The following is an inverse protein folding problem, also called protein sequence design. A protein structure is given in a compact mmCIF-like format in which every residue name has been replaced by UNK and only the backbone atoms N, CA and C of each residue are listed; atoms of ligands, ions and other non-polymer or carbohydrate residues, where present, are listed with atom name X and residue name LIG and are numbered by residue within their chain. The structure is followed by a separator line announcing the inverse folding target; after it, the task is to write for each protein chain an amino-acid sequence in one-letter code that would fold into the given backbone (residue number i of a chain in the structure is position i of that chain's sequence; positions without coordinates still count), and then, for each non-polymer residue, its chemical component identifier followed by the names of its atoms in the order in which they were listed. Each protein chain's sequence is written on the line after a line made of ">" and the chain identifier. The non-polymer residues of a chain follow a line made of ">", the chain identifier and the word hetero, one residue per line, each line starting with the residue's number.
data_IF_041531537080
#
_entry.id   IF_041531537080
#
_cell.length_a   1.000
_cell.length_b   1.000
_cell.length_c   1.000
_cell.angle_alpha   90.00
_cell.angle_beta   90.00
_cell.angle_gamma   90.00
#
_symmetry.space_group_name_H-M   'P 1'
#
loop_
_entity.id
_entity.type
_entity.pdbx_description
1 polymer ?
#
# COMPACT_ATOMS: atom_id res chain seq x y z
N UNK A 1 -7.90 -42.23 -27.08
CA UNK A 1 -8.82 -40.81 -26.91
C UNK A 1 -8.17 -40.72 -25.30
N UNK A 2 -7.93 -39.72 -24.67
CA UNK A 2 -7.77 -38.95 -23.03
C UNK A 2 -9.24 -38.76 -23.28
N UNK A 3 -9.73 -39.03 -22.06
CA UNK A 3 -10.72 -38.75 -21.54
C UNK A 3 -11.28 -36.91 -21.56
N UNK A 4 -10.99 -36.15 -21.99
CA UNK A 4 -11.29 -34.46 -22.35
C UNK A 4 -11.91 -34.20 -21.77
N UNK A 5 -13.02 -35.19 -21.59
CA UNK A 5 -14.37 -34.58 -21.51
C UNK A 5 -14.45 -34.51 -19.63
N UNK A 6 -13.94 -35.28 -18.60
CA UNK A 6 -13.52 -35.41 -16.95
C UNK A 6 -13.07 -33.94 -16.31
N UNK A 7 -12.34 -32.82 -17.20
CA UNK A 7 -11.99 -31.80 -16.40
C UNK A 7 -12.88 -31.45 -15.44
N UNK A 8 -12.71 -31.55 -13.88
CA UNK A 8 -13.79 -30.50 -13.24
C UNK A 8 -13.86 -29.17 -13.59
N UNK A 9 -14.81 -28.95 -13.23
CA UNK A 9 -14.98 -27.69 -13.59
C UNK A 9 -14.95 -26.18 -12.97
N UNK A 10 -13.43 -25.35 -13.16
CA UNK A 10 -12.92 -24.45 -12.65
C UNK A 10 -13.64 -23.75 -11.27
N UNK A 11 -13.57 -23.80 -10.61
CA UNK A 11 -14.31 -22.80 -9.27
C UNK A 11 -13.86 -21.36 -9.71
N UNK A 12 -14.11 -20.36 -10.59
CA UNK A 12 -14.39 -19.52 -10.83
C UNK A 12 -14.98 -18.39 -9.42
N UNK A 13 -15.27 -18.59 -8.77
CA UNK A 13 -15.74 -17.59 -7.56
C UNK A 13 -14.33 -17.96 -6.55
N UNK A 14 -13.71 -18.63 -5.93
CA UNK A 14 -12.91 -18.71 -5.59
C UNK A 14 -11.22 -18.25 -5.98
N UNK A 15 -11.13 -18.12 -7.25
CA UNK A 15 -9.86 -17.84 -8.51
C UNK A 15 -10.67 -16.31 -8.42
N UNK A 16 -11.52 -16.01 -8.26
CA UNK A 16 -12.23 -14.25 -8.61
C UNK A 16 -11.89 -13.54 -7.11
N UNK A 17 -12.05 -14.14 -5.83
CA UNK A 17 -12.04 -14.03 -4.82
C UNK A 17 -10.18 -13.38 -3.97
N UNK A 18 -9.79 -14.68 -4.55
CA UNK A 18 -8.04 -14.79 -4.26
C UNK A 18 -7.83 -13.69 -4.97
N UNK A 19 -8.09 -13.37 -6.91
CA UNK A 19 -7.50 -12.12 -7.38
C UNK A 19 -7.52 -10.39 -7.00
N UNK A 20 -9.13 -10.53 -6.63
CA UNK A 20 -9.62 -9.19 -5.48
C UNK A 20 -8.45 -8.81 -4.49
N UNK A 21 -8.39 -9.96 -3.89
CA UNK A 21 -6.94 -9.87 -2.60
C UNK A 21 -5.89 -9.55 -3.11
N UNK A 22 -5.37 -10.08 -4.17
CA UNK A 22 -3.61 -9.86 -4.38
C UNK A 22 -3.64 -8.47 -5.11
N UNK A 23 -4.56 -7.80 -6.12
CA UNK A 23 -4.97 -6.49 -6.52
C UNK A 23 -5.16 -5.70 -5.32
N UNK A 24 -6.00 -5.64 -4.17
CA UNK A 24 -6.11 -4.51 -3.29
C UNK A 24 -4.76 -4.93 -2.39
N UNK A 25 -4.28 -5.91 -2.07
CA UNK A 25 -2.82 -5.71 -1.57
C UNK A 25 -1.57 -5.29 -2.40
N UNK A 26 -1.04 -5.42 -3.12
CA UNK A 26 -0.52 -4.84 -4.60
C UNK A 26 -0.86 -3.46 -4.06
N UNK A 27 -1.87 -2.95 -4.39
CA UNK A 27 -2.69 -1.29 -4.63
C UNK A 27 -1.95 -0.48 -3.65
N UNK A 28 -2.19 -1.51 -2.39
CA UNK A 28 -1.48 -0.92 -0.65
C UNK A 28 -0.72 -1.17 -1.19
N UNK A 29 0.82 -2.09 -0.94
CA UNK A 29 1.74 -2.00 -1.10
C UNK A 29 2.60 -1.48 -1.68
N UNK A 30 2.27 -0.90 -2.89
CA UNK A 30 3.05 -0.09 -4.05
C UNK A 30 2.90 1.41 -3.27
N UNK A 31 1.98 2.18 -2.55
CA UNK A 31 1.75 3.43 -2.20
C UNK A 31 2.39 3.06 -0.88
N UNK A 32 2.49 1.82 -0.05
CA UNK A 32 3.46 1.86 1.30
C UNK A 32 4.89 1.76 0.81
N UNK A 33 5.17 1.32 -0.19
CA UNK A 33 6.71 1.60 -0.63
C UNK A 33 7.53 2.46 -1.22
N UNK A 34 6.40 3.43 -2.02
CA UNK A 34 6.42 5.07 -2.19
C UNK A 34 6.64 5.83 -1.08
N UNK A 35 5.39 5.53 -0.06
CA UNK A 35 5.41 6.16 1.36
C UNK A 35 7.41 6.23 2.14
N UNK A 36 7.26 5.23 2.41
CA UNK A 36 8.95 4.28 2.75
C UNK A 36 10.20 4.98 1.63
N UNK A 37 9.73 5.21 0.62
CA UNK A 37 10.77 6.24 -0.25
C UNK A 37 10.76 7.59 0.38
N UNK A 38 9.25 8.22 0.53
CA UNK A 38 9.32 9.71 0.63
C UNK A 38 9.87 10.02 2.15
N UNK A 39 9.48 8.85 2.75
CA UNK A 39 10.06 8.99 4.27
C UNK A 39 11.74 9.38 4.78
N UNK A 40 12.37 8.60 3.82
CA UNK A 40 13.78 8.00 3.39
C UNK A 40 14.49 9.30 2.99
N UNK A 41 14.13 10.32 1.97
CA UNK A 41 13.89 11.15 1.79
C UNK A 41 13.96 12.50 3.11
N UNK A 42 12.68 12.37 3.40
CA UNK A 42 12.79 13.42 5.01
C UNK A 42 14.15 12.80 5.59
N UNK A 43 14.84 11.79 6.04
CA UNK A 43 15.64 11.64 6.95
C UNK A 43 17.21 11.96 6.62
N UNK A 44 17.28 11.41 5.36
CA UNK A 44 18.50 12.00 4.66
C UNK A 44 18.77 13.18 4.10
N UNK A 45 18.25 13.86 3.94
CA UNK A 45 18.29 15.58 3.50
C UNK A 45 17.47 16.53 3.85
N UNK A 46 16.51 16.08 4.63
CA UNK A 46 15.93 17.00 5.89
C UNK A 46 16.74 17.43 6.77
N UNK A 47 16.13 18.23 8.09
CA UNK A 47 16.70 19.22 8.92
C UNK A 47 15.83 18.21 10.30
N UNK A 48 15.97 19.05 11.25
CA UNK A 48 15.30 18.65 12.70
C UNK A 48 14.08 18.07 12.75
N UNK A 49 13.22 19.18 11.56
CA UNK A 49 11.58 19.03 11.46
C UNK A 49 11.30 17.93 10.56
N UNK A 50 11.86 17.66 9.79
CA UNK A 50 11.74 16.48 8.61
C UNK A 50 12.17 15.39 9.37
N UNK A 51 13.26 15.06 10.54
CA UNK A 51 13.19 14.02 11.11
C UNK A 51 12.19 13.57 11.31
N UNK A 52 11.67 14.47 12.70
CA UNK A 52 10.44 14.52 13.67
C UNK A 52 8.93 14.31 12.56
N UNK A 53 8.82 14.75 11.26
CA UNK A 53 7.78 14.55 10.83
C UNK A 53 7.86 13.39 10.32
N UNK A 54 9.16 12.48 9.55
CA UNK A 54 9.66 11.07 9.20
C UNK A 54 8.94 10.13 9.84
N UNK A 55 9.27 10.26 11.02
CA UNK A 55 8.73 9.03 12.10
C UNK A 55 7.31 8.88 12.21
N UNK A 56 6.75 9.61 11.80
CA UNK A 56 5.52 9.91 12.77
C UNK A 56 4.58 9.67 11.14
N UNK A 57 4.92 9.83 10.00
CA UNK A 57 4.57 9.64 8.59
C UNK A 57 5.16 8.04 8.21
N UNK A 58 5.90 7.58 8.98
CA UNK A 58 6.58 5.83 8.87
C UNK A 58 5.90 5.39 9.83
N UNK A 59 5.26 5.79 11.12
CA UNK A 59 4.32 4.90 11.64
C UNK A 59 3.07 4.67 10.64
N UNK A 60 2.77 6.08 10.45
CA UNK A 60 1.36 6.18 9.98
C UNK A 60 1.06 5.74 8.56
N UNK A 61 1.95 5.31 7.90
CA UNK A 61 2.50 3.90 6.86
C UNK A 61 2.14 2.68 6.84
N UNK A 62 2.98 2.18 7.79
CA UNK A 62 2.86 1.03 8.53
C UNK A 62 0.86 1.03 9.00
N UNK A 63 0.31 1.80 9.76
CA UNK A 63 -0.96 2.00 10.13
C UNK A 63 -2.32 1.66 9.00
N UNK A 64 -1.81 3.03 8.06
CA UNK A 64 -2.60 3.19 7.16
C UNK A 64 -2.21 1.63 6.06
N UNK A 65 -1.23 0.71 5.85
CA UNK A 65 -1.14 -0.13 4.93
C UNK A 65 -1.90 -1.31 5.66
N UNK A 66 -1.86 -1.47 6.91
CA UNK A 66 -2.66 -1.99 8.00
C UNK A 66 -4.13 -2.24 7.73
N UNK A 67 -4.67 -1.13 7.57
CA UNK A 67 -6.02 -0.24 7.91
C UNK A 67 -6.65 -0.89 6.21
N UNK A 68 -6.06 -0.73 5.24
CA UNK A 68 -5.60 -0.46 3.65
C UNK A 68 -6.37 -1.98 3.55
N UNK A 69 -5.17 -3.19 3.86
CA UNK A 69 -5.58 -4.68 3.32
C UNK A 69 -6.97 -4.77 4.29
N UNK A 70 -7.42 -4.26 5.08
CA UNK A 70 -8.86 -4.39 5.98
C UNK A 70 -10.18 -4.13 5.14
N UNK A 71 -9.88 -3.15 4.59
CA UNK A 71 -11.04 -1.83 3.78
C UNK A 71 -11.10 -2.60 2.19
N UNK A 72 -10.48 -3.59 1.48
CA UNK A 72 -10.78 -4.16 0.58
C UNK A 72 -10.54 -3.06 -0.99
N UNK A 73 -11.85 -2.75 -1.24
CA UNK A 73 -11.61 -2.27 -2.79
C UNK A 73 -11.01 -0.79 -2.53
N UNK A 74 -11.08 -0.25 -1.38
CA UNK A 74 -10.92 1.33 -1.34
C UNK A 74 -9.99 1.56 -0.33
N UNK A 75 -9.33 0.10 0.11
CA UNK A 75 -8.40 0.06 1.18
C UNK A 75 -6.83 1.05 0.85
N UNK A 76 -7.02 2.01 -0.50
CA UNK A 76 -5.85 2.07 -1.10
C UNK A 76 -5.70 3.87 -0.55
N UNK A 77 -7.10 4.47 -0.18
CA UNK A 77 -7.53 5.71 0.56
C UNK A 77 -6.81 5.88 1.78
N UNK A 78 -6.57 5.26 3.00
CA UNK A 78 -5.61 5.71 3.72
C UNK A 78 -4.38 5.49 3.64
N UNK A 79 -3.70 4.87 2.62
CA UNK A 79 -2.34 4.99 2.48
C UNK A 79 -2.00 6.07 1.43
N UNK A 80 -2.96 6.42 0.79
CA UNK A 80 -2.74 7.24 -0.35
C UNK A 80 -2.43 8.87 0.34
N UNK A 81 -3.99 9.20 1.19
CA UNK A 81 -3.71 10.23 2.21
C UNK A 81 -2.43 10.60 2.96
N UNK A 82 -1.98 9.59 3.79
CA UNK A 82 -0.40 9.39 4.34
C UNK A 82 0.30 9.89 3.27
N UNK A 83 0.52 9.15 1.79
CA UNK A 83 1.15 9.68 1.14
C UNK A 83 1.08 11.22 0.48
N UNK A 84 0.10 11.49 0.54
CA UNK A 84 -0.13 13.18 0.03
C UNK A 84 0.75 14.22 1.35
N UNK A 85 0.52 13.32 2.83
CA UNK A 85 1.15 14.26 3.60
C UNK A 85 2.12 13.78 4.14
N UNK A 86 3.34 12.82 3.57
CA UNK A 86 4.75 12.83 3.31
C UNK A 86 5.18 13.65 2.02
N UNK A 87 4.29 13.80 0.93
CA UNK A 87 4.57 14.26 -0.02
C UNK A 87 4.71 16.43 0.72
N UNK A 88 3.93 16.36 1.21
CA UNK A 88 3.74 17.92 1.63
C UNK A 88 4.68 18.15 2.81
N UNK A 89 4.85 17.06 3.67
CA UNK A 89 6.17 17.23 4.80
C UNK A 89 7.28 17.37 3.94
N UNK A 90 7.85 16.73 2.81
CA UNK A 90 9.23 16.81 2.31
C UNK A 90 8.75 18.24 1.55
N UNK A 91 8.10 18.66 0.88
CA UNK A 91 7.96 20.21 -0.07
C UNK A 91 8.55 21.13 0.80
N UNK A 92 7.87 21.21 2.34
CA UNK A 92 7.69 21.85 3.03
C UNK A 92 9.28 21.99 4.26
N UNK A 93 9.98 21.10 4.58
CA UNK A 93 10.97 20.61 5.46
C UNK A 93 12.45 20.09 4.58
N UNK A 94 12.41 19.70 3.47
CA UNK A 94 13.60 19.37 2.75
C UNK A 94 13.76 20.74 1.42
#
# INVERSE_FOLDING_TARGET
>A
MSNENTAPSMDYNEHERTYEGFINFSKVGTVAVINVVLCLILFAFGGGAATFFGWILLIATVVAAGIGMALGASGWIPSAAVMGLTILAAILTV
#
